data_IF_954308660210
#
_entry.id   IF_954308660210
#
_cell.length_a   1.000
_cell.length_b   1.000
_cell.length_c   1.000
_cell.angle_alpha   90.00
_cell.angle_beta   90.00
_cell.angle_gamma   90.00
#
_symmetry.space_group_name_H-M   'P 1'
#
loop_
_entity.id
_entity.type
_entity.pdbx_description
1 polymer ?
#
# COMPACT_ATOMS: atom_id res chain seq x y z
N UNK A 1 1.34 -9.22 2.83
CA UNK A 1 1.34 -9.50 3.90
C UNK A 1 2.48 -8.58 5.30
N UNK A 2 3.43 -7.76 4.97
CA UNK A 2 4.26 -6.74 5.14
C UNK A 2 2.77 -5.85 6.21
N UNK A 3 2.52 -5.18 5.42
CA UNK A 3 1.51 -4.10 5.69
C UNK A 3 0.46 -4.62 6.78
N UNK A 4 -0.25 -6.08 6.73
CA UNK A 4 -0.74 -6.61 7.42
C UNK A 4 -0.02 -6.61 8.48
N UNK A 5 0.85 -7.37 8.78
CA UNK A 5 1.91 -7.17 10.22
C UNK A 5 1.89 -6.03 10.78
N UNK A 6 2.18 -4.84 9.86
CA UNK A 6 2.50 -4.06 10.75
C UNK A 6 1.03 -3.37 11.21
N UNK A 7 -0.05 -3.49 10.65
CA UNK A 7 -1.51 -2.95 10.97
C UNK A 7 -1.44 -3.86 12.34
N UNK A 8 -1.30 -5.09 11.85
CA UNK A 8 -1.89 -6.17 13.43
C UNK A 8 -0.92 -5.61 14.92
N UNK A 9 0.18 -5.51 14.65
CA UNK A 9 1.02 -4.80 15.42
C UNK A 9 0.48 -3.62 16.39
N UNK A 10 0.14 -2.89 15.42
CA UNK A 10 -0.66 -1.38 15.78
C UNK A 10 -1.67 -1.39 16.58
N UNK A 11 -2.72 -2.33 15.98
CA UNK A 11 -4.18 -2.39 16.28
C UNK A 11 -3.68 -3.40 18.20
N UNK A 12 -3.20 -4.64 18.00
CA UNK A 12 -2.72 -5.09 19.39
C UNK A 12 -2.15 -4.30 20.55
N UNK A 13 -1.08 -3.09 19.72
CA UNK A 13 -0.75 -1.92 20.97
C UNK A 13 -1.53 -1.24 21.14
N UNK A 14 -2.74 -0.74 20.53
CA UNK A 14 -3.96 -0.20 21.25
C UNK A 14 -4.91 -1.35 21.56
N UNK A 15 -4.54 -2.31 21.90
CA UNK A 15 -5.39 -3.27 22.90
C UNK A 15 -6.86 -4.09 22.21
N UNK A 16 -6.35 -3.85 20.57
CA UNK A 16 -7.27 -4.86 20.14
C UNK A 16 -7.55 -6.15 20.24
N UNK A 17 -8.24 -7.23 20.34
CA UNK A 17 -7.70 -8.80 21.04
C UNK A 17 -8.09 -9.54 19.82
N UNK A 18 -6.55 -8.67 18.73
CA UNK A 18 -6.42 -9.47 17.63
C UNK A 18 -5.56 -11.52 18.31
N UNK A 19 -5.95 -12.56 17.60
CA UNK A 19 -4.83 -13.40 17.71
C UNK A 19 -3.93 -13.59 17.23
N UNK A 20 -2.70 -14.17 17.55
CA UNK A 20 -1.65 -14.65 16.53
C UNK A 20 -1.84 -14.34 14.65
N UNK A 21 -0.90 -13.98 14.04
CA UNK A 21 -0.55 -14.21 12.39
C UNK A 21 -0.14 -15.78 12.74
N UNK A 22 -1.35 -16.65 12.25
CA UNK A 22 -0.44 -18.35 11.97
C UNK A 22 0.25 -18.15 11.11
N UNK A 23 1.33 -19.30 11.32
CA UNK A 23 2.66 -19.61 10.62
C UNK A 23 2.20 -20.51 9.34
N UNK A 24 1.75 -20.08 9.06
CA UNK A 24 1.05 -21.03 7.67
C UNK A 24 1.82 -20.61 5.91
N UNK A 25 1.56 -21.23 5.47
CA UNK A 25 2.49 -21.18 3.90
C UNK A 25 1.74 -19.63 3.23
N UNK A 26 0.94 -19.83 3.44
CA UNK A 26 0.07 -18.24 2.44
C UNK A 26 0.35 -16.96 3.26
N UNK A 27 0.62 -16.63 4.84
CA UNK A 27 1.27 -15.84 5.50
C UNK A 27 2.46 -16.25 5.96
N UNK A 28 3.46 -16.76 5.33
CA UNK A 28 4.61 -16.85 5.91
C UNK A 28 5.30 -15.63 4.82
N UNK A 29 6.20 -14.55 5.19
CA UNK A 29 6.81 -13.51 4.93
C UNK A 29 7.63 -14.64 3.62
N UNK A 30 8.55 -13.67 2.73
CA UNK A 30 9.50 -14.41 2.39
C UNK A 30 11.15 -13.85 3.21
N UNK A 31 12.01 -14.79 3.49
CA UNK A 31 12.73 -14.29 4.49
C UNK A 31 13.63 -12.62 4.40
N UNK A 32 13.86 -12.61 2.60
CA UNK A 32 14.35 -11.23 2.32
C UNK A 32 13.08 -10.01 3.33
N UNK A 33 11.74 -10.49 2.88
CA UNK A 33 11.28 -9.18 3.66
C UNK A 33 10.90 -8.72 5.02
N UNK A 34 11.42 -10.40 5.96
CA UNK A 34 11.61 -10.58 7.39
C UNK A 34 12.29 -9.13 8.01
N UNK A 35 13.50 -8.65 7.25
CA UNK A 35 14.46 -7.37 8.26
C UNK A 35 13.48 -5.85 7.74
N UNK A 36 12.45 -5.85 6.57
CA UNK A 36 11.94 -4.85 6.14
C UNK A 36 11.02 -4.89 7.01
N UNK A 37 10.33 -5.84 7.44
CA UNK A 37 8.92 -5.79 7.92
C UNK A 37 9.11 -5.50 9.60
N UNK A 38 10.12 -5.52 10.25
CA UNK A 38 10.60 -5.29 11.70
C UNK A 38 10.74 -3.56 11.58
N UNK A 39 11.46 -3.38 9.99
CA UNK A 39 11.90 -1.82 10.13
C UNK A 39 10.64 -1.12 10.18
N UNK A 40 9.45 -1.67 9.09
CA UNK A 40 8.33 -0.91 8.80
C UNK A 40 7.37 -0.73 10.05
N UNK A 41 7.60 -1.89 10.79
CA UNK A 41 6.89 -1.83 12.13
C UNK A 41 7.38 -0.88 13.22
N UNK A 42 8.40 -0.99 13.70
CA UNK A 42 9.32 -0.06 14.30
C UNK A 42 9.13 1.38 13.93
N UNK A 43 9.23 1.78 12.71
CA UNK A 43 9.14 3.04 11.97
C UNK A 43 7.41 3.28 12.32
N UNK A 44 6.67 2.55 12.35
CA UNK A 44 5.16 2.77 12.27
C UNK A 44 4.89 3.28 14.13
N UNK A 45 5.58 2.19 14.76
CA UNK A 45 5.32 3.22 16.19
C UNK A 45 5.85 4.06 16.52
N UNK A 46 7.18 4.36 15.93
CA UNK A 46 8.03 5.74 16.30
C UNK A 46 7.10 7.23 15.74
N UNK A 47 6.17 6.63 14.83
CA UNK A 47 5.63 7.70 13.44
C UNK A 47 6.64 8.20 11.99
N UNK A 48 8.08 8.26 12.81
CA UNK A 48 9.15 8.46 11.85
C UNK A 48 10.11 7.54 11.63
N UNK A 49 10.77 7.51 10.06
CA UNK A 49 11.52 6.05 9.91
C UNK A 49 12.10 6.48 8.19
N UNK A 50 12.67 5.65 8.10
CA UNK A 50 13.30 5.21 6.89
C UNK A 50 13.55 3.63 6.47
N UNK A 51 13.17 3.24 5.04
CA UNK A 51 14.08 2.19 4.79
C UNK A 51 15.42 2.42 3.79
N UNK A 52 16.45 1.33 4.41
CA UNK A 52 17.86 1.63 3.72
C UNK A 52 17.39 1.41 1.96
N UNK A 53 18.53 2.03 1.11
CA UNK A 53 18.11 2.26 -0.42
C UNK A 53 18.03 0.55 -1.01
N UNK A 54 19.03 -0.19 -0.23
CA UNK A 54 18.53 -1.62 -0.60
C UNK A 54 17.92 -2.10 -0.33
N UNK A 55 17.25 -1.91 0.65
CA UNK A 55 15.79 -2.18 0.94
C UNK A 55 14.57 -1.56 -0.10
N UNK A 56 14.68 -0.44 -0.39
CA UNK A 56 14.01 0.13 -0.89
C UNK A 56 13.77 -0.37 -2.77
N UNK A 57 15.44 -0.26 -2.83
CA UNK A 57 15.26 -1.02 -4.33
C UNK A 57 14.95 -2.67 -4.39
N UNK A 58 15.08 -3.66 -3.70
CA UNK A 58 14.42 -4.88 -3.37
C UNK A 58 13.08 -4.63 -3.68
N UNK A 59 12.55 -3.80 -2.85
CA UNK A 59 10.67 -3.47 -2.89
C UNK A 59 10.16 -3.72 -4.28
N UNK A 60 11.10 -2.02 -4.64
CA UNK A 60 10.37 -1.50 -6.09
C UNK A 60 10.41 -2.70 -7.31
N UNK A 61 11.58 -3.80 -7.30
CA UNK A 61 11.91 -4.91 -8.21
C UNK A 61 11.52 -5.71 -7.70
N UNK A 62 10.71 -6.12 -6.99
CA UNK A 62 10.03 -8.02 -6.30
C UNK A 62 8.67 -7.63 -5.98
N UNK A 63 8.53 -6.65 -5.16
CA UNK A 63 6.81 -6.86 -4.53
C UNK A 63 6.16 -5.12 -4.41
N UNK A 64 6.88 -4.66 -5.23
CA UNK A 64 5.80 -3.24 -5.41
C UNK A 64 5.19 -3.07 -6.93
N UNK A 65 3.97 -3.58 -6.90
CA UNK A 65 3.55 -3.42 -8.41
C UNK A 65 3.42 -2.08 -9.11
N UNK A 66 3.88 -2.11 -10.50
CA UNK A 66 3.64 -0.85 -11.48
C UNK A 66 1.87 -0.77 -11.25
N UNK A 67 1.11 -0.09 -10.85
CA UNK A 67 -0.11 0.20 -10.47
C UNK A 67 -0.89 1.00 -11.77
N UNK A 68 0.37 2.54 -11.94
CA UNK A 68 0.29 3.28 -12.97
C UNK A 68 0.76 2.74 -14.01
N UNK A 69 -0.43 2.74 -15.11
CA UNK A 69 -0.46 2.61 -16.44
C UNK A 69 -0.67 3.02 -18.11
N UNK A 70 -0.79 2.66 -18.97
CA UNK A 70 -1.12 3.77 -20.26
C UNK A 70 -2.30 2.62 -20.71
N UNK A 71 -2.39 1.32 -20.34
CA UNK A 71 -3.09 0.42 -21.16
C UNK A 71 -4.58 1.03 -21.23
N UNK A 72 -4.50 0.73 -22.51
CA UNK A 72 -6.07 1.15 -23.06
C UNK A 72 -7.23 0.12 -22.40
N UNK A 73 -8.36 0.36 -21.82
CA UNK A 73 -9.15 -0.17 -21.75
C UNK A 73 -10.47 0.41 -22.98
N UNK A 74 -11.41 -0.58 -23.40
CA UNK A 74 -12.40 -0.06 -24.21
C UNK A 74 -14.06 -0.28 -23.36
N UNK A 75 -14.81 0.33 -22.91
CA UNK A 75 -15.70 0.46 -21.99
C UNK A 75 -16.63 -0.54 -22.98
N UNK A 76 -17.23 -1.65 -21.97
CA UNK A 76 -18.56 -2.04 -22.01
C UNK A 76 -19.75 -1.51 -22.43
N UNK A 77 -19.93 -0.74 -23.00
CA UNK A 77 -20.98 0.70 -22.73
C UNK A 77 -21.62 0.49 -24.47
N UNK A 78 -23.10 0.48 -24.29
CA UNK A 78 -23.33 0.13 -25.68
C UNK A 78 -23.77 1.43 -26.72
N UNK A 79 -23.17 2.41 -26.24
CA UNK A 79 -23.46 3.77 -27.18
C UNK A 79 -22.06 4.24 -27.66
N UNK A 80 -21.17 4.04 -28.85
CA UNK A 80 -20.13 5.51 -29.25
C UNK A 80 -19.10 4.92 -28.09
N UNK A 81 -17.88 3.87 -28.82
CA UNK A 81 -16.36 3.21 -27.92
C UNK A 81 -15.56 4.48 -27.47
N UNK A 82 -15.54 5.35 -26.37
CA UNK A 82 -14.43 5.68 -25.78
C UNK A 82 -13.45 4.81 -25.29
N UNK A 83 -12.54 5.22 -25.87
CA UNK A 83 -11.19 4.38 -25.02
C UNK A 83 -10.79 5.12 -23.78
N UNK A 84 -10.60 4.45 -22.78
CA UNK A 84 -10.11 4.81 -21.55
C UNK A 84 -8.70 4.19 -20.68
N UNK A 85 -8.33 5.18 -20.43
CA UNK A 85 -6.99 4.90 -19.56
C UNK A 85 -7.40 4.69 -18.16
N UNK A 86 -7.43 3.95 -17.22
CA UNK A 86 -7.93 3.77 -16.10
C UNK A 86 -7.03 3.96 -15.19
N UNK A 87 -5.81 3.40 -15.64
CA UNK A 87 -4.73 3.19 -14.86
C UNK A 87 -3.81 4.92 -15.04
N UNK A 88 -4.38 5.37 -15.85
CA UNK A 88 -3.12 6.46 -16.48
C UNK A 88 -2.35 7.54 -15.17
N UNK A 89 -0.92 7.09 -15.46
CA UNK A 89 -0.49 8.42 -14.40
C UNK A 89 -0.73 9.57 -14.08
N UNK A 90 -1.25 10.14 -12.96
CA UNK A 90 -1.29 11.38 -12.58
C UNK A 90 -0.55 12.39 -12.92
N UNK A 91 -0.39 13.55 -13.49
CA UNK A 91 0.70 14.79 -13.81
C UNK A 91 1.35 15.08 -11.99
N UNK A 92 2.19 14.62 -12.31
CA UNK A 92 3.15 15.38 -10.44
C UNK A 92 2.90 14.25 -9.59
N UNK A 93 1.86 13.24 -9.80
CA UNK A 93 1.87 11.92 -9.29
C UNK A 93 0.81 11.56 -8.32
N UNK A 94 0.55 11.04 -7.17
CA UNK A 94 -1.14 11.10 -6.68
C UNK A 94 -1.52 12.16 -5.85
N UNK A 95 -2.29 12.68 -6.32
CA UNK A 95 -2.85 13.99 -5.65
C UNK A 95 -3.32 13.69 -4.02
N UNK A 96 -2.86 14.71 -3.25
CA UNK A 96 -2.78 14.18 -1.62
C UNK A 96 -4.01 15.17 -1.26
N UNK A 97 -5.04 15.13 -0.45
CA UNK A 97 -6.16 16.01 0.25
C UNK A 97 -6.08 16.21 1.08
N UNK A 98 -5.86 17.38 1.88
CA UNK A 98 -5.72 17.13 3.62
C UNK A 98 -7.31 16.49 4.13
N UNK A 99 -7.22 16.34 5.32
CA UNK A 99 -8.51 16.08 5.97
C UNK A 99 -8.96 16.87 6.42
N UNK A 100 -10.04 17.26 5.70
CA UNK A 100 -10.51 18.72 6.01
C UNK A 100 -12.00 18.09 6.29
N UNK A 101 -12.98 18.83 7.46
CA UNK A 101 -14.26 18.43 7.42
C UNK A 101 -15.10 18.83 5.98
N UNK A 102 -16.09 18.39 5.90
CA UNK A 102 -16.67 18.75 4.69
C UNK A 102 -17.41 20.51 4.86
N UNK A 103 -17.21 21.33 3.89
CA UNK A 103 -17.42 22.41 4.03
C UNK A 103 -19.42 22.55 4.52
N UNK A 104 -19.81 23.18 5.57
CA UNK A 104 -20.67 23.32 6.12
C UNK A 104 -21.80 24.19 5.10
N UNK A 105 -21.68 24.46 4.10
CA UNK A 105 -22.33 25.53 3.16
C UNK A 105 -21.88 25.25 1.84
N UNK A 106 -22.20 24.29 1.17
CA UNK A 106 -23.38 24.02 -0.29
C UNK A 106 -24.58 23.10 -0.31
#
# INVERSE_FOLDING_TARGET
LVYLRVMHVLARDAGVPFKDIPTTEALALPPELEPISATLVDWARRGSGKLSPEQERLLRQRYIHQSSNWNAEIGQGSSRVDVVFPNRPADGGRARYADQPPRKDA
#
